data_IF_179040414746
#
_entry.id   IF_179040414746
#
_cell.length_a   1.000
_cell.length_b   1.000
_cell.length_c   1.000
_cell.angle_alpha   90.00
_cell.angle_beta   90.00
_cell.angle_gamma   90.00
#
_symmetry.space_group_name_H-M   'P 1'
#
loop_
_entity.id
_entity.type
_entity.pdbx_description
1 polymer ?
#
# COMPACT_ATOMS: atom_id res chain seq x y z
N UNK A 1 9.12 5.64 7.45
CA UNK A 1 8.35 6.09 6.54
C UNK A 1 8.98 5.77 5.18
N UNK A 2 8.81 5.20 4.05
CA UNK A 2 9.36 5.28 2.72
C UNK A 2 9.64 6.31 2.10
N UNK A 3 11.01 6.57 1.81
CA UNK A 3 11.49 7.80 0.86
C UNK A 3 10.79 8.65 0.02
N UNK A 4 11.45 9.66 0.07
CA UNK A 4 9.89 10.78 -0.92
C UNK A 4 9.69 10.17 -2.60
N UNK A 5 10.27 9.41 -3.10
CA UNK A 5 10.36 8.96 -4.43
C UNK A 5 9.14 8.20 -3.98
N UNK A 6 9.01 7.58 -2.83
CA UNK A 6 7.67 6.30 -3.29
C UNK A 6 6.40 7.01 -3.16
N UNK A 7 5.68 5.94 -3.72
CA UNK A 7 3.71 6.64 -4.24
C UNK A 7 3.40 6.85 -3.05
N UNK A 8 3.37 5.96 -1.73
CA UNK A 8 2.79 6.13 -0.47
C UNK A 8 2.98 7.26 0.14
N UNK A 9 4.41 8.01 0.05
CA UNK A 9 5.17 8.91 1.09
C UNK A 9 4.31 10.18 0.25
N UNK A 10 4.66 10.46 -1.17
CA UNK A 10 3.46 12.02 -2.05
C UNK A 10 2.23 11.79 -1.35
N UNK A 11 1.71 10.89 -1.79
CA UNK A 11 0.00 10.82 -0.97
C UNK A 11 -0.16 11.26 0.30
N UNK A 12 0.79 10.24 1.45
CA UNK A 12 0.90 11.22 2.97
C UNK A 12 0.99 12.62 2.97
N UNK A 13 2.15 12.70 2.14
CA UNK A 13 2.58 14.66 2.48
C UNK A 13 1.35 15.28 1.34
N UNK A 14 0.45 15.06 0.68
CA UNK A 14 -0.28 15.40 0.07
C UNK A 14 -1.67 15.80 1.00
N UNK A 15 -1.98 14.37 1.83
CA UNK A 15 -2.95 14.61 2.60
C UNK A 15 -2.54 15.27 3.96
N UNK A 16 -1.59 15.20 4.50
CA UNK A 16 -1.01 16.29 5.67
C UNK A 16 -0.74 17.68 5.15
N UNK A 17 -0.45 18.24 3.99
CA UNK A 17 -1.03 19.38 3.28
C UNK A 17 -2.84 19.91 3.15
N UNK A 18 -3.13 19.01 2.81
CA UNK A 18 -4.79 19.04 2.56
C UNK A 18 -5.33 19.47 3.74
N UNK A 19 -4.69 18.47 4.77
CA UNK A 19 -5.73 18.81 6.16
C UNK A 19 -4.88 19.50 7.83
N UNK A 20 -3.66 20.20 6.92
CA UNK A 20 -2.61 21.13 7.64
C UNK A 20 -2.26 19.80 8.87
N UNK A 21 -1.69 18.70 9.00
CA UNK A 21 -1.33 17.95 9.51
C UNK A 21 0.65 17.41 9.76
N UNK A 22 0.71 17.99 11.06
CA UNK A 22 2.72 17.69 10.93
C UNK A 22 2.84 15.76 11.11
N UNK A 23 3.40 15.24 10.33
CA UNK A 23 3.98 13.79 10.67
C UNK A 23 5.00 13.96 11.33
N UNK A 24 6.04 13.17 12.19
CA UNK A 24 7.08 13.28 12.29
C UNK A 24 7.57 11.88 11.94
N UNK A 25 8.38 12.19 11.19
CA UNK A 25 9.25 10.99 10.62
C UNK A 25 10.74 10.86 11.09
N UNK A 26 11.04 9.77 11.68
CA UNK A 26 11.36 9.58 12.53
C UNK A 26 12.90 8.52 11.83
N UNK A 27 12.75 7.67 10.48
CA UNK A 27 13.41 7.01 9.68
C UNK A 27 12.69 6.96 8.28
N UNK A 28 13.53 6.79 7.48
CA UNK A 28 13.53 6.82 6.16
C UNK A 28 13.58 5.39 5.37
N UNK A 29 12.99 3.94 4.95
CA UNK A 29 13.39 2.86 5.07
C UNK A 29 12.26 2.78 3.53
N UNK A 30 12.69 2.01 2.62
CA UNK A 30 12.26 1.87 0.98
C UNK A 30 11.86 0.11 1.15
N UNK A 31 12.30 -0.82 2.47
CA UNK A 31 12.53 -2.39 1.89
C UNK A 31 11.37 -2.44 3.05
N UNK A 32 10.91 -3.34 2.31
CA UNK A 32 9.08 -3.27 3.15
C UNK A 32 9.86 -4.67 4.72
N UNK A 33 10.79 -5.49 4.28
CA UNK A 33 11.32 -6.06 5.49
C UNK A 33 11.74 -5.39 6.56
N UNK A 34 12.42 -4.72 6.59
CA UNK A 34 13.51 -4.37 6.84
C UNK A 34 12.82 -3.12 7.92
N UNK A 35 11.31 -2.26 7.31
CA UNK A 35 10.50 -1.97 7.54
C UNK A 35 9.80 -2.14 8.23
N UNK A 36 9.21 -3.40 8.40
CA UNK A 36 8.67 -4.13 8.98
C UNK A 36 9.07 -4.30 10.30
N UNK A 37 10.36 -5.08 10.34
CA UNK A 37 11.77 -5.24 11.39
C UNK A 37 11.41 -4.35 12.35
N UNK A 38 11.98 -3.15 11.89
CA UNK A 38 12.15 -2.09 12.59
C UNK A 38 10.75 -1.37 13.22
N UNK A 39 9.40 -1.50 12.98
CA UNK A 39 8.12 -1.58 13.54
C UNK A 39 8.25 -2.96 14.80
N UNK A 40 8.47 -4.10 14.74
CA UNK A 40 8.17 -5.08 15.67
C UNK A 40 9.35 -4.77 16.39
N UNK A 41 10.98 -4.33 16.64
CA UNK A 41 11.70 -4.09 17.26
C UNK A 41 10.96 -2.81 18.00
N UNK A 42 10.09 -2.17 17.69
CA UNK A 42 9.58 -0.81 18.63
C UNK A 42 9.95 0.34 18.18
N UNK A 43 11.28 0.76 16.87
CA UNK A 43 11.44 1.33 16.30
C UNK A 43 10.90 3.23 16.40
N UNK A 44 8.99 2.34 15.65
CA UNK A 44 8.47 3.34 15.43
C UNK A 44 6.64 2.81 14.76
N UNK A 45 6.40 3.63 14.11
CA UNK A 45 4.59 2.74 13.48
C UNK A 45 5.35 3.28 12.08
N UNK A 46 4.05 2.66 11.15
CA UNK A 46 4.15 2.86 9.57
C UNK A 46 2.57 2.65 9.39
N UNK A 47 2.68 2.72 8.05
CA UNK A 47 1.23 2.96 6.97
C UNK A 47 1.58 1.76 6.58
N UNK A 48 0.35 0.69 6.74
CA UNK A 48 0.47 -0.51 5.88
C UNK A 48 -1.33 -0.40 4.68
N UNK A 49 -1.20 -0.72 3.57
CA UNK A 49 -2.63 -1.17 2.54
C UNK A 49 -2.88 -2.07 3.48
N UNK A 50 -4.52 -1.85 3.63
CA UNK A 50 -5.13 -3.10 3.93
C UNK A 50 -4.92 -4.71 3.40
N UNK A 51 -4.58 -5.04 2.56
CA UNK A 51 -3.89 -5.86 1.86
C UNK A 51 -2.64 -6.40 2.54
N UNK A 52 -1.94 -5.76 3.14
CA UNK A 52 -0.71 -6.15 3.44
C UNK A 52 -1.34 -6.61 4.94
N UNK A 53 -2.00 -6.31 5.62
CA UNK A 53 -2.56 -6.72 7.04
C UNK A 53 -2.81 -7.91 7.40
N UNK A 54 -3.12 -8.71 5.77
CA UNK A 54 -3.75 -10.17 6.19
C UNK A 54 -2.45 -10.96 5.79
N UNK A 55 -1.57 -10.73 6.00
CA UNK A 55 -0.27 -11.61 6.11
C UNK A 55 0.87 -11.03 7.35
N UNK A 56 0.03 -9.81 8.48
CA UNK A 56 0.86 -10.13 9.70
C UNK A 56 0.43 -11.24 10.68
N UNK A 57 1.74 -11.19 11.33
CA UNK A 57 1.55 -12.65 12.26
C UNK A 57 0.97 -11.66 13.81
N UNK A 58 -0.43 -11.78 14.08
CA UNK A 58 -1.28 -11.25 14.86
C UNK A 58 -0.41 -11.10 16.26
N UNK A 59 0.66 -11.74 16.82
CA UNK A 59 1.08 -11.21 18.22
C UNK A 59 2.63 -10.09 18.00
N UNK A 60 2.50 -9.62 17.03
CA UNK A 60 3.66 -9.06 17.46
C UNK A 60 3.40 -7.48 17.06
N UNK A 61 2.50 -7.28 16.50
CA UNK A 61 2.09 -5.66 15.94
C UNK A 61 0.26 -5.16 16.52
N UNK A 62 0.19 -3.95 16.49
CA UNK A 62 -1.01 -3.84 16.60
C UNK A 62 -1.68 -2.91 15.09
N UNK A 63 -2.41 -3.24 14.77
CA UNK A 63 -3.38 -2.88 13.60
C UNK A 63 -4.41 -1.56 13.90
N UNK A 64 -4.39 -0.34 13.81
CA UNK A 64 -5.40 0.80 13.92
C UNK A 64 -5.85 1.04 12.57
N UNK A 65 -6.90 0.87 12.08
CA UNK A 65 -7.36 1.98 11.02
C UNK A 65 -7.39 3.14 11.53
N UNK A 66 -6.69 3.83 9.94
CA UNK A 66 -7.20 5.34 9.54
C UNK A 66 -8.77 6.25 9.23
N UNK A 67 -9.45 6.09 10.03
CA UNK A 67 -10.88 7.21 9.36
C UNK A 67 -11.16 8.03 9.24
N UNK A 68 -9.80 9.01 9.18
CA UNK A 68 -10.33 10.51 8.82
C UNK A 68 -8.82 11.01 9.25
N UNK A 69 -8.26 11.76 7.92
CA UNK A 69 -8.57 11.49 6.52
C UNK A 69 -8.28 10.39 6.32
N UNK A 70 -9.15 10.18 5.06
CA UNK A 70 -8.83 8.97 4.59
C UNK A 70 -8.21 8.66 3.64
N UNK A 71 -6.87 7.90 3.86
CA UNK A 71 -6.39 7.78 2.72
C UNK A 71 -6.27 6.53 2.16
N UNK A 72 -6.69 7.17 0.77
CA UNK A 72 -6.93 5.52 -0.36
C UNK A 72 -6.13 6.09 -1.42
N UNK A 73 -5.42 4.57 -2.02
CA UNK A 73 -4.67 4.77 -3.35
C UNK A 73 -5.34 3.60 -4.20
N UNK A 74 -6.22 4.83 -5.99
CA UNK A 74 -6.52 3.03 -6.66
C UNK A 74 -5.22 2.55 -7.09
N UNK A 75 -5.24 1.46 -7.32
CA UNK A 75 -4.55 0.59 -8.26
C UNK A 75 -5.10 0.68 -9.92
N UNK A 76 -4.08 0.17 -10.64
CA UNK A 76 -4.43 0.19 -11.76
C UNK A 76 -4.48 -0.61 -12.92
N UNK A 77 -5.14 -1.33 -13.38
CA UNK A 77 -4.59 -2.81 -13.88
C UNK A 77 -4.28 -1.80 -15.67
N UNK A 78 -3.15 -1.71 -15.90
CA UNK A 78 -2.64 -1.13 -17.60
C UNK A 78 -2.06 -2.31 -18.58
N UNK A 79 -2.72 -2.28 -19.95
CA UNK A 79 -2.06 -3.15 -20.85
C UNK A 79 -1.92 -2.39 -22.11
N UNK A 80 -1.69 -3.17 -23.11
CA UNK A 80 -1.65 -2.82 -24.36
C UNK A 80 -3.64 -3.05 -24.63
N UNK A 81 -3.44 -2.33 -25.99
CA UNK A 81 -5.07 -3.13 -26.26
C UNK A 81 -5.53 -4.22 -26.59
N UNK A 82 -6.40 -5.08 -26.64
CA UNK A 82 -6.49 -6.27 -26.86
C UNK A 82 -5.99 -7.16 -28.42
N UNK A 83 -6.27 -6.14 -28.63
CA UNK A 83 -5.37 -6.81 -30.74
C UNK A 83 -3.84 -7.18 -30.68
N UNK A 84 -3.24 -6.03 -29.53
CA UNK A 84 -1.75 -6.09 -29.58
C UNK A 84 -1.59 -7.27 -28.62
N UNK A 85 -2.57 -8.06 -27.65
CA UNK A 85 -1.83 -8.67 -26.50
C UNK A 85 -2.14 -10.14 -27.37
N UNK A 86 -0.86 -10.90 -27.21
CA UNK A 86 -1.19 -12.18 -27.30
C UNK A 86 -2.12 -12.77 -26.48
N UNK A 87 -2.24 -14.08 -26.70
CA UNK A 87 -3.28 -14.73 -26.28
C UNK A 87 -2.75 -15.29 -24.85
N UNK A 88 -1.84 -15.31 -24.29
CA UNK A 88 -1.15 -15.51 -23.32
C UNK A 88 -1.45 -14.22 -22.20
N UNK A 89 -1.23 -13.02 -23.20
CA UNK A 89 -1.21 -11.65 -22.19
C UNK A 89 -2.74 -11.40 -21.59
N UNK A 90 -3.32 -11.86 -23.07
CA UNK A 90 -5.23 -11.72 -22.51
C UNK A 90 -5.23 -12.40 -21.89
N UNK A 91 -5.14 -13.73 -21.18
CA UNK A 91 -5.27 -14.58 -20.41
C UNK A 91 -4.96 -14.14 -19.43
N UNK A 92 -3.77 -13.63 -19.03
CA UNK A 92 -2.69 -13.07 -17.98
C UNK A 92 -3.52 -11.61 -17.29
N UNK A 93 -4.45 -10.83 -18.28
CA UNK A 93 -5.13 -9.31 -17.71
C UNK A 93 -6.52 -10.05 -16.94
N UNK A 94 -6.85 -10.63 -17.37
CA UNK A 94 -8.45 -11.83 -17.04
C UNK A 94 -7.84 -11.96 -15.37
N UNK A 95 -7.22 -12.92 -15.37
CA UNK A 95 -6.46 -13.18 -13.98
C UNK A 95 -6.46 -12.11 -13.07
N UNK A 96 -5.19 -11.35 -13.70
CA UNK A 96 -5.01 -10.39 -12.73
C UNK A 96 -6.15 -9.52 -12.10
N UNK A 97 -7.46 -9.52 -13.29
CA UNK A 97 -8.38 -8.55 -13.41
C UNK A 97 -9.62 -9.04 -11.81
N UNK A 98 -9.71 -10.72 -12.19
CA UNK A 98 -10.11 -11.47 -11.41
C UNK A 98 -9.67 -11.47 -9.65
N UNK A 99 -8.19 -11.61 -9.69
CA UNK A 99 -7.53 -11.46 -8.65
C UNK A 99 -7.69 -10.33 -8.11
N UNK A 100 -7.59 -8.96 -8.55
CA UNK A 100 -7.89 -7.60 -8.08
C UNK A 100 -9.31 -7.92 -7.15
N UNK A 101 -10.07 -7.91 -8.09
CA UNK A 101 -11.57 -7.98 -7.59
C UNK A 101 -11.91 -8.90 -6.24
N UNK A 102 -11.09 -10.10 -5.55
CA UNK A 102 -11.23 -10.65 -4.87
C UNK A 102 -10.66 -10.16 -3.56
N UNK A 103 -9.15 -9.12 -3.86
CA UNK A 103 -8.54 -8.45 -2.66
C UNK A 103 -9.60 -7.39 -2.27
N UNK A 104 -10.51 -6.74 -3.60
CA UNK A 104 -11.48 -5.59 -2.86
C UNK A 104 -12.33 -5.91 -2.34
N UNK A 105 -13.42 -6.83 -2.35
CA UNK A 105 -14.43 -7.29 -1.90
C UNK A 105 -14.06 -7.46 -0.19
N UNK A 106 -12.66 -8.15 0.61
CA UNK A 106 -12.25 -7.79 1.25
C UNK A 106 -12.03 -6.80 2.74
N UNK A 107 -13.01 -5.67 1.94
CA UNK A 107 -12.70 -4.01 2.73
C UNK A 107 -14.05 -3.70 3.33
#
# INVERSE_FOLDING_TARGET
MPSQGHGLRGRLDAVCQEHALNVEIVAEIDGLALLMRAVRDGLGATLQPGAAISHLDNDALRVIGVHNPVLSRPNFLVSLSDDELTPAGLAARVVLTQSYASVSRRR
#
